data_IF_277589689750
#
_entry.id   IF_277589689750
#
_cell.length_a   1.000
_cell.length_b   1.000
_cell.length_c   1.000
_cell.angle_alpha   90.00
_cell.angle_beta   90.00
_cell.angle_gamma   90.00
#
_symmetry.space_group_name_H-M   'P 1'
#
loop_
_entity.id
_entity.type
_entity.pdbx_description
1 polymer ?
#
# COMPACT_ATOMS: atom_id res chain seq x y z
N UNK A 1 -33.04 -12.17 46.78
CA UNK A 1 -33.01 -12.29 45.46
C UNK A 1 -32.83 -10.88 44.34
N UNK A 2 -31.25 -10.99 43.63
CA UNK A 2 -31.32 -9.51 43.11
C UNK A 2 -31.16 -9.89 41.72
N UNK A 3 -32.46 -9.06 41.20
CA UNK A 3 -32.54 -9.00 39.53
C UNK A 3 -30.72 -8.88 39.33
N UNK A 4 -30.90 -9.40 37.94
CA UNK A 4 -30.00 -9.11 37.05
C UNK A 4 -30.44 -8.37 36.13
N UNK A 5 -29.94 -7.50 36.20
CA UNK A 5 -30.15 -5.95 35.12
C UNK A 5 -28.72 -6.37 34.08
N UNK A 6 -28.93 -6.84 33.20
CA UNK A 6 -27.94 -7.17 32.25
C UNK A 6 -28.12 -5.98 31.31
N UNK A 7 -27.83 -4.42 30.89
CA UNK A 7 -28.03 -3.25 30.15
C UNK A 7 -27.45 -4.71 28.66
N UNK A 8 -28.07 -4.37 27.84
CA UNK A 8 -27.39 -5.11 26.30
C UNK A 8 -27.04 -3.78 26.01
N UNK A 9 -25.74 -4.82 25.64
CA UNK A 9 -24.33 -3.91 24.93
C UNK A 9 -24.39 -4.13 23.43
N UNK A 10 -25.56 -3.96 23.01
CA UNK A 10 -25.59 -3.90 21.14
C UNK A 10 -25.66 -2.37 21.24
N UNK A 11 -24.31 -2.30 21.29
CA UNK A 11 -23.96 -0.75 20.56
C UNK A 11 -22.51 -1.01 20.77
N UNK A 12 -21.41 -1.54 20.34
CA UNK A 12 -20.00 -1.06 20.08
C UNK A 12 -20.01 -0.25 18.82
N UNK A 13 -20.28 1.08 19.01
CA UNK A 13 -19.77 1.95 17.52
C UNK A 13 -18.72 1.39 16.52
N UNK A 14 -18.98 1.18 15.70
CA UNK A 14 -18.16 0.98 14.64
C UNK A 14 -16.24 1.82 14.64
N UNK A 15 -15.73 1.05 14.92
CA UNK A 15 -14.36 1.76 15.32
C UNK A 15 -13.24 1.06 13.66
N UNK A 16 -14.60 0.89 12.55
CA UNK A 16 -13.32 0.90 11.66
C UNK A 16 -12.77 1.95 11.11
N UNK A 17 -11.91 2.39 11.87
CA UNK A 17 -11.45 3.90 11.74
C UNK A 17 -10.01 3.90 12.88
N UNK A 18 -9.23 2.75 11.97
CA UNK A 18 -7.76 2.43 12.26
C UNK A 18 -6.73 2.28 10.69
N UNK A 19 -6.08 2.63 10.03
CA UNK A 19 -5.81 4.19 9.95
C UNK A 19 -6.05 5.12 9.21
N UNK A 20 -6.04 6.94 9.87
CA UNK A 20 -5.94 7.68 9.36
C UNK A 20 -4.94 7.74 8.09
N UNK A 21 -5.09 6.93 7.13
CA UNK A 21 -4.34 7.24 5.66
C UNK A 21 -5.18 8.76 5.37
N UNK A 22 -4.65 9.63 5.71
CA UNK A 22 -4.50 11.10 5.60
C UNK A 22 -3.33 10.85 4.12
N UNK A 23 -3.88 10.84 2.97
CA UNK A 23 -2.45 10.85 2.02
C UNK A 23 -1.65 11.94 2.78
N UNK A 24 -0.46 12.24 2.28
CA UNK A 24 0.47 13.12 2.51
C UNK A 24 0.06 13.74 1.23
N UNK A 25 -0.98 14.74 0.97
CA UNK A 25 -1.45 15.45 -0.54
C UNK A 25 -0.34 15.89 -1.29
N UNK A 26 0.74 15.64 -0.87
CA UNK A 26 1.74 16.05 -1.87
C UNK A 26 3.04 15.18 -2.57
N UNK A 27 3.11 13.97 -1.70
CA UNK A 27 3.89 13.05 -2.00
C UNK A 27 2.88 11.98 -2.77
N UNK A 28 3.15 11.39 -4.13
CA UNK A 28 2.85 10.59 -4.16
C UNK A 28 2.91 9.12 -3.83
N UNK A 29 1.93 8.45 -3.67
CA UNK A 29 2.44 6.95 -2.85
C UNK A 29 3.81 6.26 -3.46
N UNK A 30 4.33 4.95 -3.21
CA UNK A 30 5.61 4.14 -3.95
C UNK A 30 4.51 3.59 -4.73
N UNK A 31 3.60 3.19 -4.25
CA UNK A 31 2.52 2.25 -5.36
C UNK A 31 2.47 3.63 -6.50
N UNK A 32 2.10 4.34 -6.28
CA UNK A 32 1.42 5.30 -7.45
C UNK A 32 2.38 5.57 -8.54
N UNK A 33 3.62 5.67 -8.06
CA UNK A 33 4.88 6.29 -8.57
C UNK A 33 5.44 4.80 -9.70
N UNK A 34 5.00 3.40 -9.25
CA UNK A 34 5.63 2.37 -9.61
C UNK A 34 4.42 1.95 -10.72
N UNK A 35 3.02 2.10 -10.49
CA UNK A 35 2.31 1.95 -11.18
C UNK A 35 2.24 3.28 -12.50
N UNK A 36 2.74 4.22 -12.24
CA UNK A 36 2.81 5.36 -13.17
C UNK A 36 4.50 5.16 -13.58
N UNK A 37 5.28 3.98 -13.26
CA UNK A 37 6.32 3.98 -14.39
C UNK A 37 6.23 2.30 -15.06
N UNK A 38 4.86 1.94 -14.53
CA UNK A 38 5.05 0.56 -15.49
C UNK A 38 4.11 0.67 -16.85
N UNK A 39 2.94 1.73 -16.68
CA UNK A 39 2.56 2.49 -17.67
C UNK A 39 3.58 2.84 -19.06
N UNK A 40 4.37 3.80 -18.65
CA UNK A 40 5.44 3.72 -19.62
C UNK A 40 6.23 2.48 -20.56
N UNK A 41 6.49 1.59 -19.37
CA UNK A 41 7.28 0.60 -19.62
C UNK A 41 6.16 -0.24 -21.13
N UNK A 42 5.18 -0.15 -20.76
CA UNK A 42 3.87 -0.84 -21.31
C UNK A 42 3.29 0.04 -22.60
N UNK A 43 3.61 1.34 -22.79
CA UNK A 43 3.63 1.69 -23.73
C UNK A 43 4.88 2.22 -24.96
N UNK A 44 5.94 0.90 -24.80
CA UNK A 44 7.01 0.91 -25.12
C UNK A 44 7.19 -0.41 -26.06
N UNK A 45 7.57 -0.28 -27.13
CA UNK A 45 8.10 -1.51 -28.57
C UNK A 45 8.60 -3.17 -27.20
N UNK A 46 7.89 -4.09 -27.54
CA UNK A 46 7.84 -5.52 -27.27
C UNK A 46 8.87 -5.92 -27.14
N UNK A 47 10.14 -5.28 -28.08
CA UNK A 47 11.28 -5.70 -27.72
C UNK A 47 11.96 -5.00 -26.62
N UNK A 48 11.72 -4.16 -26.30
CA UNK A 48 12.44 -3.10 -24.95
C UNK A 48 11.93 -3.55 -23.70
N UNK A 49 10.93 -3.92 -23.51
CA UNK A 49 9.79 -4.50 -22.30
C UNK A 49 10.78 -5.03 -20.93
N UNK A 50 11.45 -5.94 -21.78
CA UNK A 50 12.01 -7.18 -21.06
C UNK A 50 13.16 -6.56 -20.18
N UNK A 51 14.26 -5.56 -20.63
CA UNK A 51 15.19 -4.62 -20.15
C UNK A 51 14.75 -3.57 -19.01
N UNK A 52 13.66 -3.11 -19.69
CA UNK A 52 12.81 -1.53 -18.99
C UNK A 52 12.69 -2.19 -17.56
N UNK A 53 11.59 -3.88 -17.31
CA UNK A 53 10.86 -4.15 -16.40
C UNK A 53 12.51 -5.08 -15.09
N UNK A 54 13.57 -5.29 -16.01
CA UNK A 54 14.60 -5.84 -15.41
C UNK A 54 15.50 -4.74 -14.60
N UNK A 55 15.29 -3.39 -15.32
CA UNK A 55 15.41 -2.24 -14.73
C UNK A 55 14.55 -1.93 -13.39
N UNK A 56 13.28 -2.24 -13.40
CA UNK A 56 12.27 -2.10 -12.05
C UNK A 56 13.11 -2.64 -11.39
N UNK A 57 13.14 -4.21 -11.48
CA UNK A 57 13.78 -5.14 -10.76
C UNK A 57 14.71 -5.23 -9.49
N UNK A 58 15.75 -4.63 -10.48
CA UNK A 58 16.79 -4.16 -9.75
C UNK A 58 16.96 -2.95 -8.73
N UNK A 59 15.99 -2.04 -9.52
CA UNK A 59 15.53 -0.57 -8.31
C UNK A 59 14.98 -1.37 -7.45
N UNK A 60 14.10 -2.05 -7.09
CA UNK A 60 12.99 -2.23 -6.16
C UNK A 60 14.39 -3.22 -5.06
N UNK A 61 14.49 -4.42 -5.59
CA UNK A 61 15.48 -5.01 -5.27
C UNK A 61 16.44 -4.66 -4.18
N UNK A 62 16.83 -3.09 -4.51
CA UNK A 62 17.85 -2.62 -3.74
C UNK A 62 17.56 -1.78 -2.92
N UNK A 63 15.54 -1.14 -2.73
CA UNK A 63 15.06 -0.77 -1.96
C UNK A 63 14.43 -1.01 -0.74
N UNK A 64 14.46 -2.57 -0.96
CA UNK A 64 14.28 -4.06 -0.12
C UNK A 64 14.98 -3.85 0.83
N UNK A 65 16.72 -4.15 -0.24
CA UNK A 65 17.89 -3.96 0.96
C UNK A 65 18.39 -3.10 1.45
N UNK A 66 17.89 -1.93 1.26
CA UNK A 66 17.78 -0.74 2.11
C UNK A 66 17.22 -0.32 3.10
N UNK A 67 15.68 -1.07 3.52
CA UNK A 67 14.86 -0.76 4.02
C UNK A 67 14.04 -1.97 4.48
N UNK A 68 14.82 -3.03 4.97
CA UNK A 68 14.07 -4.48 5.56
C UNK A 68 12.79 -4.14 6.40
N UNK A 69 12.34 -3.59 6.91
CA UNK A 69 10.77 -2.96 7.82
C UNK A 69 10.44 -2.08 7.00
N UNK A 70 10.42 -2.01 5.50
CA UNK A 70 9.50 -1.09 4.63
C UNK A 70 8.36 -2.71 4.47
N UNK A 71 7.39 -1.57 4.75
CA UNK A 71 5.66 -3.01 4.53
C UNK A 71 6.21 -2.83 2.91
N UNK A 72 6.18 -4.38 3.01
CA UNK A 72 5.67 -5.53 1.69
C UNK A 72 4.19 -4.71 1.13
N UNK A 73 4.51 -3.94 0.05
CA UNK A 73 2.69 -3.62 -0.74
C UNK A 73 2.06 -4.91 -1.38
#
# INVERSE_FOLDING_TARGET
>A
MLSDDRPDEDAVPDQTGSGDERPDAGAPRPDEDLLSRLDIVESQPLSDRAAAYEAIHEDLARRLEQNPEAPRA
#
